data_IF_560685802670
#
_entry.id   IF_560685802670
#
_cell.length_a   1.000
_cell.length_b   1.000
_cell.length_c   1.000
_cell.angle_alpha   90.00
_cell.angle_beta   90.00
_cell.angle_gamma   90.00
#
_symmetry.space_group_name_H-M   'P 1'
#
loop_
_entity.id
_entity.type
_entity.pdbx_description
1 polymer ?
#
# COMPACT_ATOMS: atom_id res chain seq x y z
N UNK A 1 -9.19 7.93 -6.08
CA UNK A 1 -9.96 6.92 -5.07
C UNK A 1 -11.76 7.34 -5.29
N UNK A 2 -12.49 6.69 -4.99
CA UNK A 2 -13.81 6.28 -4.59
C UNK A 2 -13.91 5.83 -3.10
N UNK A 3 -14.86 6.66 -2.46
CA UNK A 3 -14.71 6.89 -1.22
C UNK A 3 -16.79 6.52 -0.44
N UNK A 4 -16.77 4.89 -0.42
CA UNK A 4 -17.80 4.52 0.27
C UNK A 4 -18.31 4.57 1.31
N UNK A 5 -19.67 5.19 1.86
CA UNK A 5 -19.27 5.33 3.58
C UNK A 5 -20.52 4.94 3.84
N UNK A 6 -20.89 4.01 5.14
CA UNK A 6 -22.03 4.09 5.92
C UNK A 6 -22.47 5.46 6.88
N UNK A 7 -21.23 5.90 7.09
CA UNK A 7 -21.46 6.93 7.98
C UNK A 7 -21.16 8.07 7.46
N UNK A 8 -21.62 9.52 7.61
CA UNK A 8 -21.86 10.69 6.89
C UNK A 8 -20.22 11.53 7.81
N UNK A 9 -20.18 11.56 9.00
CA UNK A 9 -19.43 12.20 9.14
C UNK A 9 -17.95 11.92 9.11
N UNK A 10 -18.03 10.32 9.42
CA UNK A 10 -16.98 9.54 9.12
C UNK A 10 -15.93 9.18 7.41
N UNK A 11 -17.25 9.46 6.57
CA UNK A 11 -17.19 9.65 5.24
C UNK A 11 -16.75 11.00 5.06
N UNK A 12 -16.95 12.45 5.35
CA UNK A 12 -16.46 13.32 4.90
C UNK A 12 -14.95 13.32 5.74
N UNK A 13 -14.72 12.91 7.04
CA UNK A 13 -13.62 12.99 7.48
C UNK A 13 -12.13 12.36 6.94
N UNK A 14 -12.86 10.81 5.84
CA UNK A 14 -11.84 10.23 5.15
C UNK A 14 -11.64 11.35 3.93
N UNK A 15 -12.84 11.81 3.64
CA UNK A 15 -12.37 12.88 2.09
C UNK A 15 -11.23 13.51 2.09
N UNK A 16 -11.49 14.28 3.94
CA UNK A 16 -11.08 15.22 3.91
C UNK A 16 -9.19 15.27 4.01
N UNK A 17 -9.14 13.78 4.75
CA UNK A 17 -7.57 13.73 5.32
C UNK A 17 -6.85 12.97 3.83
N UNK A 18 -7.81 12.28 2.73
CA UNK A 18 -7.16 11.88 1.80
C UNK A 18 -6.76 13.26 0.76
N UNK A 19 -7.47 14.02 1.15
CA UNK A 19 -7.28 15.19 0.55
C UNK A 19 -6.17 16.19 1.05
N UNK A 20 -5.66 16.37 2.11
CA UNK A 20 -4.81 16.90 2.73
C UNK A 20 -3.34 15.85 2.36
N UNK A 21 -3.45 14.71 2.01
CA UNK A 21 -2.18 13.74 1.45
C UNK A 21 -2.19 14.06 0.04
N UNK A 22 -3.31 14.74 -0.57
CA UNK A 22 -3.03 14.43 -1.94
C UNK A 22 -3.23 13.64 -2.96
N UNK A 23 -4.04 12.73 -1.98
CA UNK A 23 -5.04 11.64 -2.55
C UNK A 23 -5.91 11.78 -4.10
N UNK A 24 -6.06 12.03 -4.66
CA UNK A 24 -7.08 12.12 -5.90
C UNK A 24 -8.74 11.42 -5.47
N UNK A 25 -9.56 12.40 -4.55
CA UNK A 25 -10.55 11.74 -4.20
C UNK A 25 -12.27 12.25 -5.28
N UNK A 26 -12.37 11.82 -6.30
CA UNK A 26 -13.28 12.27 -7.66
C UNK A 26 -14.91 11.69 -7.07
N UNK A 27 -15.29 10.71 -6.03
CA UNK A 27 -16.37 10.92 -5.00
C UNK A 27 -16.02 10.57 -4.05
N UNK A 28 -17.38 11.25 -3.19
CA UNK A 28 -17.70 10.27 -1.96
C UNK A 28 -18.66 9.96 -1.85
N UNK A 29 -19.36 8.98 -1.48
CA UNK A 29 -21.05 8.57 -1.40
C UNK A 29 -21.04 8.31 0.06
N UNK A 30 -22.41 8.82 0.92
CA UNK A 30 -22.69 8.50 2.58
C UNK A 30 -24.20 7.75 2.10
N UNK A 31 -24.36 6.30 2.44
CA UNK A 31 -25.43 5.89 2.41
C UNK A 31 -26.52 6.11 3.56
N UNK A 32 -25.76 6.07 4.95
CA UNK A 32 -26.70 6.38 5.95
C UNK A 32 -27.06 4.78 6.38
N UNK A 33 -28.20 5.27 7.05
CA UNK A 33 -28.70 4.06 7.42
C UNK A 33 -29.28 2.96 6.30
N UNK A 34 -29.12 3.34 5.20
CA UNK A 34 -29.11 2.27 4.26
C UNK A 34 -30.65 1.81 3.49
N UNK A 35 -31.65 3.15 3.94
CA UNK A 35 -32.80 2.88 3.65
C UNK A 35 -33.45 2.61 2.42
N UNK A 36 -32.51 3.11 1.06
CA UNK A 36 -32.53 2.59 -0.23
C UNK A 36 -31.34 2.20 -0.74
N UNK A 37 -30.39 2.77 -0.99
CA UNK A 37 -28.72 2.30 -1.22
C UNK A 37 -27.99 1.76 -0.16
N UNK A 38 -27.68 0.61 -0.51
CA UNK A 38 -26.72 -0.31 0.23
C UNK A 38 -25.45 0.20 0.02
N UNK A 39 -24.02 0.09 0.70
CA UNK A 39 -22.86 0.31 0.61
C UNK A 39 -22.18 -0.72 -0.66
N UNK A 40 -23.21 -1.73 -0.71
CA UNK A 40 -22.77 -2.83 -1.88
C UNK A 40 -22.92 -2.14 -3.44
N UNK A 41 -24.56 -1.53 -3.23
CA UNK A 41 -24.64 -0.70 -4.40
C UNK A 41 -23.62 0.33 -4.96
N UNK A 42 -22.88 0.72 -3.95
CA UNK A 42 -21.87 1.88 -4.29
C UNK A 42 -20.74 0.78 -4.47
N UNK A 43 -20.40 0.27 -4.11
CA UNK A 43 -19.21 -0.29 -4.58
C UNK A 43 -19.20 -0.94 -5.75
N UNK A 44 -20.17 -1.36 -6.33
CA UNK A 44 -20.60 -2.29 -7.56
C UNK A 44 -20.60 -1.06 -8.62
N UNK A 45 -21.08 -0.07 -8.42
CA UNK A 45 -21.32 1.15 -9.30
C UNK A 45 -20.09 2.04 -9.31
N UNK A 46 -18.79 1.54 -8.06
CA UNK A 46 -17.68 2.14 -8.36
C UNK A 46 -16.65 1.44 -9.23
N UNK A 47 -16.80 0.26 -9.19
CA UNK A 47 -16.52 -0.81 -10.03
C UNK A 47 -16.63 -0.86 -11.16
N UNK A 48 -17.79 -0.15 -11.88
CA UNK A 48 -18.08 0.12 -13.10
C UNK A 48 -17.73 1.64 -13.67
N UNK A 49 -17.31 2.72 -12.57
CA UNK A 49 -16.98 3.81 -12.93
C UNK A 49 -15.73 4.03 -13.44
N UNK A 50 -15.33 4.67 -14.33
CA UNK A 50 -14.30 4.94 -15.00
C UNK A 50 -13.22 5.83 -14.42
N UNK A 51 -13.65 6.68 -13.52
CA UNK A 51 -13.08 7.94 -12.67
C UNK A 51 -12.41 7.30 -11.19
N UNK A 52 -13.28 6.31 -10.89
CA UNK A 52 -12.67 5.42 -9.85
C UNK A 52 -11.67 4.08 -9.93
N UNK A 53 -10.16 4.60 -9.72
CA UNK A 53 -9.17 2.99 -9.78
C UNK A 53 -8.94 2.24 -8.30
N UNK A 54 -9.33 2.82 -7.37
CA UNK A 54 -9.74 2.86 -6.09
C UNK A 54 -10.51 2.96 -5.41
N UNK A 55 -11.36 1.96 -4.49
CA UNK A 55 -12.66 1.89 -3.58
C UNK A 55 -12.09 1.65 -2.15
N UNK A 56 -12.29 3.05 -1.52
CA UNK A 56 -12.38 2.84 -0.14
C UNK A 56 -13.90 2.76 0.74
N UNK A 57 -13.48 2.09 1.53
CA UNK A 57 -15.11 1.75 2.19
C UNK A 57 -14.79 1.60 3.38
N UNK A 58 -15.94 2.20 4.35
CA UNK A 58 -16.71 2.32 5.57
C UNK A 58 -17.66 1.24 5.93
N UNK A 59 -17.45 0.66 7.10
CA UNK A 59 -18.84 -0.20 6.91
C UNK A 59 -18.37 -0.49 8.58
N UNK A 60 -20.04 -0.47 9.18
CA UNK A 60 -20.54 -0.35 10.50
C UNK A 60 -21.30 -1.92 10.33
N UNK A 61 -22.00 -2.34 9.19
CA UNK A 61 -22.68 -3.43 9.07
C UNK A 61 -22.87 -4.08 7.78
N UNK A 62 -23.38 -4.92 6.93
CA UNK A 62 -23.25 -5.81 6.22
C UNK A 62 -25.06 -6.41 6.38
N UNK A 63 -26.02 -5.96 5.77
CA UNK A 63 -27.03 -6.16 5.72
C UNK A 63 -27.56 -7.79 4.57
N UNK A 64 -26.50 -7.55 3.73
CA UNK A 64 -27.10 -8.61 2.35
C UNK A 64 -25.61 -9.20 2.12
N UNK A 65 -25.36 -9.97 2.49
CA UNK A 65 -23.61 -10.53 2.79
C UNK A 65 -23.86 -10.81 0.83
N UNK A 66 -24.66 -11.50 0.32
CA UNK A 66 -24.44 -12.26 -1.18
C UNK A 66 -24.44 -10.56 -2.00
N UNK A 67 -25.39 -10.40 -2.03
CA UNK A 67 -24.82 -8.44 -2.64
C UNK A 67 -23.79 -8.17 -2.20
N UNK A 68 -23.35 -8.29 -1.11
CA UNK A 68 -21.86 -7.45 -0.71
C UNK A 68 -20.91 -8.37 -1.67
N UNK A 69 -20.85 -9.26 -1.24
CA UNK A 69 -19.97 -10.78 -2.13
C UNK A 69 -19.69 -9.84 -3.91
N UNK A 70 -20.85 -9.92 -4.30
CA UNK A 70 -21.23 -9.40 -5.72
C UNK A 70 -20.51 -8.32 -6.28
N UNK A 71 -20.89 -7.34 -5.05
CA UNK A 71 -20.23 -6.53 -5.62
C UNK A 71 -18.30 -6.35 -5.48
N UNK A 72 -17.82 -6.67 -4.44
CA UNK A 72 -16.70 -7.22 -4.38
C UNK A 72 -16.10 -7.79 -5.60
N UNK A 73 -16.81 -8.79 -5.77
CA UNK A 73 -16.20 -9.27 -6.84
C UNK A 73 -16.21 -8.86 -8.59
N UNK A 74 -17.19 -8.00 -8.63
CA UNK A 74 -17.44 -7.13 -9.59
C UNK A 74 -16.05 -5.81 -9.86
N UNK A 75 -15.80 -5.55 -8.12
CA UNK A 75 -14.49 -4.66 -8.25
C UNK A 75 -13.23 -5.68 -8.81
N UNK A 76 -12.94 -6.70 -7.61
CA UNK A 76 -11.95 -7.37 -8.64
C UNK A 76 -11.33 -7.66 -10.14
N UNK A 77 -13.29 -7.95 -10.42
CA UNK A 77 -12.99 -8.51 -12.52
C UNK A 77 -12.63 -7.29 -12.73
N UNK A 78 -12.73 -5.91 -12.08
CA UNK A 78 -12.43 -4.58 -12.63
C UNK A 78 -11.13 -4.09 -12.67
N UNK A 79 -10.24 -5.17 -11.49
CA UNK A 79 -9.12 -4.97 -11.03
C UNK A 79 -9.25 -3.37 -10.37
N UNK A 80 -10.07 -3.24 -9.26
CA UNK A 80 -10.22 -2.14 -8.73
C UNK A 80 -10.00 -2.61 -7.52
N UNK A 81 -8.99 -2.07 -6.28
CA UNK A 81 -8.83 -2.72 -5.26
C UNK A 81 -10.16 -2.17 -4.17
N UNK A 82 -9.87 -2.96 -3.38
CA UNK A 82 -11.30 -2.66 -2.24
C UNK A 82 -10.23 -2.79 -1.05
N UNK A 83 -10.32 -1.43 -0.15
CA UNK A 83 -9.37 -1.07 1.02
C UNK A 83 -10.71 -1.47 2.13
N UNK A 84 -11.35 -1.59 2.44
CA UNK A 84 -12.34 -1.91 4.11
C UNK A 84 -12.01 -1.46 5.25
N UNK A 85 -12.41 -0.63 5.68
CA UNK A 85 -12.70 -0.15 7.48
C UNK A 85 -14.26 -0.64 7.69
N UNK A 86 -13.96 -1.92 8.24
CA UNK A 86 -14.70 -2.51 9.11
C UNK A 86 -14.87 -2.77 10.48
N UNK A 87 -15.92 -1.80 11.06
CA UNK A 87 -16.09 -1.58 12.47
C UNK A 87 -16.49 -2.66 13.24
N UNK A 88 -17.33 -2.30 14.55
CA UNK A 88 -17.87 -3.25 15.82
C UNK A 88 -16.93 -4.66 15.61
N UNK A 89 -15.60 -4.72 15.59
CA UNK A 89 -14.90 -5.88 15.57
C UNK A 89 -14.60 -6.23 16.93
N UNK A 90 -14.85 -5.47 18.48
CA UNK A 90 -14.94 -5.84 19.94
C UNK A 90 -15.81 -5.94 20.11
N UNK A 91 -16.45 -6.53 21.76
CA UNK A 91 -17.80 -6.67 21.87
C UNK A 91 -18.04 -5.29 22.21
N UNK A 92 -17.24 -4.24 22.50
CA UNK A 92 -17.75 -2.79 22.71
C UNK A 92 -17.99 -2.06 21.73
N UNK A 93 -17.49 -2.63 20.67
CA UNK A 93 -17.74 -1.48 19.42
C UNK A 93 -18.65 -1.85 18.69
N UNK A 94 -18.67 -3.68 18.78
CA UNK A 94 -20.56 -4.26 18.66
C UNK A 94 -21.50 -3.54 18.80
N UNK A 95 -21.69 -3.56 20.48
CA UNK A 95 -22.90 -3.06 21.23
C UNK A 95 -23.05 -0.85 20.60
N UNK A 96 -21.34 -0.48 20.57
CA UNK A 96 -21.73 0.84 19.70
C UNK A 96 -22.56 0.68 18.47
N UNK A 97 -22.07 0.06 17.86
CA UNK A 97 -22.72 0.01 16.59
C UNK A 97 -24.07 -0.07 16.66
N UNK A 98 -24.74 -1.43 17.37
CA UNK A 98 -25.78 -1.71 17.51
C UNK A 98 -26.95 -0.65 17.80
N UNK A 99 -26.16 0.23 19.02
CA UNK A 99 -27.20 0.92 19.93
C UNK A 99 -27.25 2.44 18.89
N UNK A 100 -26.38 2.77 17.34
CA UNK A 100 -26.33 3.44 16.50
C UNK A 100 -26.92 3.63 15.26
N UNK A 101 -26.54 1.97 14.67
CA UNK A 101 -27.65 1.76 13.59
C UNK A 101 -28.38 0.58 13.25
N UNK A 102 -28.98 -0.16 14.63
CA UNK A 102 -29.87 -1.14 14.52
C UNK A 102 -29.15 -2.25 13.98
N UNK A 103 -27.88 -2.33 13.27
CA UNK A 103 -27.51 -3.59 12.29
C UNK A 103 -26.84 -4.37 13.29
N UNK A 104 -27.27 -5.60 12.97
CA UNK A 104 -26.60 -6.95 13.31
C UNK A 104 -25.84 -7.48 13.26
N UNK A 105 -24.54 -7.32 14.07
CA UNK A 105 -23.21 -7.38 13.97
C UNK A 105 -23.37 -9.15 13.56
N UNK A 106 -22.23 -9.37 12.32
CA UNK A 106 -22.37 -10.76 11.54
C UNK A 106 -20.49 -11.53 12.54
N UNK A 107 -20.72 -12.32 12.44
CA UNK A 107 -19.35 -13.40 13.05
C UNK A 107 -18.08 -12.63 12.15
N UNK A 108 -16.86 -11.84 12.90
CA UNK A 108 -15.86 -10.39 12.21
C UNK A 108 -15.07 -11.91 11.67
N UNK A 109 -14.76 -12.86 12.18
CA UNK A 109 -13.90 -14.08 11.61
C UNK A 109 -14.49 -14.91 9.86
N UNK A 110 -16.06 -14.65 10.19
CA UNK A 110 -16.83 -14.95 9.22
C UNK A 110 -16.06 -13.92 7.29
N UNK A 111 -16.50 -12.65 8.00
CA UNK A 111 -15.81 -11.28 7.58
C UNK A 111 -14.41 -11.52 7.15
N UNK A 112 -13.54 -11.98 7.94
CA UNK A 112 -11.98 -11.76 7.19
C UNK A 112 -11.84 -12.79 6.26
N UNK A 113 -12.54 -14.10 6.63
CA UNK A 113 -12.32 -15.18 5.89
C UNK A 113 -12.74 -14.42 4.10
N UNK A 114 -14.12 -13.99 4.22
CA UNK A 114 -14.56 -13.58 2.88
C UNK A 114 -13.73 -12.30 2.59
N UNK A 115 -13.25 -11.30 3.02
CA UNK A 115 -12.49 -10.48 2.30
C UNK A 115 -11.08 -10.92 1.90
N UNK A 116 -10.50 -11.84 3.06
CA UNK A 116 -9.25 -12.14 2.41
C UNK A 116 -9.18 -13.38 0.85
N UNK A 117 -10.17 -13.91 0.45
CA UNK A 117 -11.00 -14.85 -0.65
C UNK A 117 -11.01 -14.22 -1.45
N UNK A 118 -11.79 -12.72 -1.30
CA UNK A 118 -11.84 -11.54 -2.48
C UNK A 118 -10.74 -10.63 -3.04
N UNK A 119 -9.74 -10.77 -1.90
CA UNK A 119 -8.72 -10.14 -2.41
C UNK A 119 -8.88 -8.56 -1.80
N UNK A 120 -9.60 -8.30 -0.47
CA UNK A 120 -9.94 -7.23 0.09
C UNK A 120 -9.04 -6.79 0.77
N UNK A 121 -8.27 -5.62 1.27
CA UNK A 121 -7.27 -4.86 2.13
C UNK A 121 -8.50 -4.89 3.22
N UNK A 122 -8.28 -5.41 4.34
CA UNK A 122 -8.96 -4.55 5.80
C UNK A 122 -8.38 -4.04 6.89
N UNK A 123 -8.52 -2.82 6.13
CA UNK A 123 -8.10 -1.29 7.57
C UNK A 123 -8.29 -1.52 8.79
N UNK A 124 -7.41 -1.40 9.55
CA UNK A 124 -7.55 -1.39 11.11
C UNK A 124 -7.97 -0.18 11.40
N UNK A 125 -7.00 0.87 11.04
CA UNK A 125 -7.06 2.41 11.26
C UNK A 125 -6.99 2.78 9.88
N UNK A 126 -7.53 4.22 10.10
CA UNK A 126 -7.72 5.73 9.17
C UNK A 126 -6.55 5.81 8.98
N UNK A 127 -5.19 5.86 9.31
CA UNK A 127 -3.43 5.90 8.70
C UNK A 127 -3.41 4.31 7.36
N UNK A 128 -3.52 3.26 8.06
CA UNK A 128 -3.80 2.16 7.12
C UNK A 128 -4.43 2.33 5.58
N UNK A 129 -5.71 2.89 5.63
CA UNK A 129 -6.81 2.61 4.89
C UNK A 129 -6.44 3.60 3.72
N UNK A 130 -5.70 4.98 4.41
CA UNK A 130 -5.09 5.61 3.29
C UNK A 130 -3.70 5.67 2.73
N UNK A 131 -2.92 5.02 3.82
CA UNK A 131 -1.55 4.21 2.95
C UNK A 131 -1.80 2.97 2.17
N UNK A 132 -2.89 2.53 2.43
CA UNK A 132 -3.09 1.22 0.91
C UNK A 132 -3.30 1.99 -0.01
N UNK A 133 -4.20 3.05 -0.11
CA UNK A 133 -5.05 3.50 -1.04
C UNK A 133 -4.23 4.64 -1.67
N UNK A 134 -3.42 4.99 -1.22
CA UNK A 134 -2.11 6.13 -2.10
C UNK A 134 -1.37 5.50 -2.42
N UNK A 135 -0.59 4.35 -1.92
CA UNK A 135 -0.12 3.47 -3.00
C UNK A 135 -1.02 2.61 -3.92
N UNK A 136 -2.01 2.04 -4.12
CA UNK A 136 -2.78 1.63 -4.81
C UNK A 136 -3.06 2.48 -6.23
N UNK A 137 -3.03 3.77 -6.18
CA UNK A 137 -3.06 4.67 -7.00
C UNK A 137 -1.84 4.32 -8.17
N UNK A 138 -0.80 3.80 -8.00
CA UNK A 138 0.13 3.36 -9.03
C UNK A 138 -0.76 2.31 -9.98
N UNK A 139 -1.05 1.91 -9.67
CA UNK A 139 -1.68 0.51 -9.73
C UNK A 139 -0.61 -0.44 -10.53
N UNK A 140 0.36 -0.51 -9.78
CA UNK A 140 1.23 -1.86 -10.11
C UNK A 140 1.06 -2.63 -8.61
N UNK A 141 0.37 -3.99 -9.11
CA UNK A 141 -0.12 -5.28 -8.30
C UNK A 141 0.79 -6.42 -8.74
N UNK A 142 1.74 -6.93 -8.07
CA UNK A 142 2.73 -7.37 -8.46
C UNK A 142 1.98 -8.62 -7.84
N UNK A 143 1.87 -10.40 -8.64
CA UNK A 143 2.38 -11.21 -8.72
C UNK A 143 3.24 -11.96 -8.13
N UNK A 144 3.75 -12.30 -7.04
CA UNK A 144 4.57 -12.93 -6.41
C UNK A 144 5.67 -12.11 -5.50
N UNK A 145 4.67 -10.91 -5.41
CA UNK A 145 5.63 -9.81 -4.64
C UNK A 145 6.14 -9.75 -3.96
N UNK A 146 7.67 -9.11 -4.02
CA UNK A 146 9.12 -9.17 -2.90
C UNK A 146 9.48 -7.92 -3.08
N UNK A 147 10.29 -7.91 -1.48
CA UNK A 147 10.44 -6.42 -0.75
C UNK A 147 12.34 -6.84 -0.82
N UNK A 148 12.62 -5.28 -1.98
CA UNK A 148 14.05 -4.89 -1.57
C UNK A 148 13.77 -3.91 -0.46
N UNK A 149 14.91 -3.96 0.10
CA UNK A 149 15.44 -2.54 0.83
C UNK A 149 16.82 -1.99 0.77
N UNK A 150 16.64 -0.65 0.40
CA UNK A 150 18.46 0.00 0.39
C UNK A 150 18.09 1.28 1.31
N UNK A 151 19.17 0.75 2.74
CA UNK A 151 18.94 1.83 3.81
C UNK A 151 20.78 2.36 4.10
N UNK A 152 20.56 3.14 4.88
CA UNK A 152 22.27 3.47 5.87
C UNK A 152 22.19 3.19 6.87
N UNK A 153 21.04 2.45 7.46
CA UNK A 153 21.04 2.07 8.83
C UNK A 153 20.57 0.22 9.32
N UNK A 154 21.34 -0.42 9.63
CA UNK A 154 21.20 -1.80 9.94
C UNK A 154 19.93 -1.66 10.67
N UNK A 155 20.34 -1.04 11.54
CA UNK A 155 18.88 -1.39 12.81
C UNK A 155 17.15 -1.41 12.01
N UNK A 156 17.39 -0.42 10.97
CA UNK A 156 16.30 -0.07 10.89
C UNK A 156 15.86 -1.38 9.45
N UNK A 157 17.35 -1.79 9.35
CA UNK A 157 16.70 -2.65 8.31
C UNK A 157 16.00 -4.10 8.82
N UNK A 158 16.44 -3.98 10.05
CA UNK A 158 15.93 -5.31 10.75
C UNK A 158 14.19 -5.22 11.57
N UNK A 159 14.11 -3.99 11.36
CA UNK A 159 12.76 -3.70 11.83
C UNK A 159 12.00 -3.60 10.79
N UNK A 160 12.41 -3.22 9.30
CA UNK A 160 12.07 -3.09 8.26
C UNK A 160 11.94 -4.85 7.68
N UNK A 161 12.98 -5.67 8.20
CA UNK A 161 12.64 -7.34 7.95
C UNK A 161 11.47 -8.30 8.50
N UNK A 162 11.27 -7.61 10.23
CA UNK A 162 10.57 -8.29 11.12
C UNK A 162 8.98 -7.60 10.65
N UNK A 163 8.68 -6.38 10.13
CA UNK A 163 7.35 -5.93 9.40
C UNK A 163 6.91 -6.88 8.18
N UNK A 164 8.09 -7.21 7.47
CA UNK A 164 7.81 -7.72 6.29
C UNK A 164 6.92 -8.93 6.40
N UNK A 165 8.21 -9.81 7.37
CA UNK A 165 7.25 -10.97 7.83
C UNK A 165 6.26 -11.18 8.43
N UNK A 166 5.91 -10.21 9.40
CA UNK A 166 4.28 -10.31 9.84
C UNK A 166 3.78 -9.91 9.23
N UNK A 167 4.14 -9.38 8.04
CA UNK A 167 2.84 -8.66 6.74
C UNK A 167 3.35 -10.23 5.65
N UNK A 168 3.92 -10.87 5.75
CA UNK A 168 3.84 -11.76 4.52
C UNK A 168 4.78 -11.52 3.21
N UNK A 169 5.06 -10.53 3.14
CA UNK A 169 6.20 -10.26 2.34
C UNK A 169 7.52 -10.60 2.18
N UNK A 170 7.51 -11.64 1.17
CA UNK A 170 9.27 -12.07 1.13
C UNK A 170 10.22 -11.03 0.88
N UNK A 171 11.48 -10.95 1.59
CA UNK A 171 12.45 -11.04 1.39
C UNK A 171 13.84 -11.56 0.92
N UNK A 172 13.32 -12.03 -0.31
CA UNK A 172 14.73 -13.01 -0.92
C UNK A 172 16.50 -12.54 -0.92
N UNK A 173 17.08 -13.22 -0.76
CA UNK A 173 18.56 -12.52 -0.57
C UNK A 173 18.91 -11.51 -1.77
N UNK A 174 19.64 -11.24 -1.76
CA UNK A 174 20.12 -10.43 -3.52
C UNK A 174 21.03 -11.75 -3.78
N UNK A 175 21.48 -11.78 -5.44
CA UNK A 175 21.69 -12.82 -6.01
C UNK A 175 23.65 -12.45 -5.63
N UNK A 176 24.29 -13.59 -5.50
CA UNK A 176 25.52 -13.47 -4.86
C UNK A 176 26.59 -12.50 -6.03
N UNK A 177 26.66 -12.51 -7.01
CA UNK A 177 27.42 -11.93 -8.19
C UNK A 177 26.66 -10.11 -7.73
N UNK A 178 25.79 -10.09 -7.31
CA UNK A 178 25.11 -8.59 -7.67
C UNK A 178 25.73 -8.17 -5.48
N UNK A 179 25.88 -9.10 -5.12
CA UNK A 179 26.30 -8.68 -3.44
C UNK A 179 28.01 -8.26 -3.56
N UNK A 180 28.82 -9.43 -4.47
CA UNK A 180 30.31 -9.47 -4.58
C UNK A 180 30.66 -8.20 -5.52
N UNK A 181 29.43 -7.78 -6.36
CA UNK A 181 29.74 -6.41 -6.93
C UNK A 181 29.37 -5.07 -6.25
N UNK A 182 28.48 -5.23 -5.34
CA UNK A 182 28.44 -3.89 -4.04
C UNK A 182 29.22 -3.48 -3.45
N UNK A 183 29.58 -4.76 -2.98
CA UNK A 183 30.74 -5.07 -2.00
C UNK A 183 31.97 -4.50 -2.54
N UNK A 184 32.51 -4.94 -3.86
CA UNK A 184 33.62 -4.11 -4.62
C UNK A 184 33.37 -2.67 -4.63
N UNK A 185 32.54 -1.99 -4.89
CA UNK A 185 32.13 -0.55 -4.45
C UNK A 185 32.03 0.29 -3.37
N UNK A 186 31.58 -0.42 -1.75
CA UNK A 186 31.73 -0.30 -0.27
C UNK A 186 32.12 -1.66 0.28
N UNK A 187 33.37 -1.56 0.65
CA UNK A 187 33.89 -3.13 1.14
C UNK A 187 33.14 -3.17 2.86
N UNK A 188 32.90 -2.46 3.36
CA UNK A 188 31.93 -2.15 4.46
C UNK A 188 30.46 -2.57 4.42
N UNK A 189 29.69 -2.51 3.49
CA UNK A 189 28.01 -2.73 3.04
C UNK A 189 28.09 -4.12 3.46
N UNK A 190 27.03 -3.90 3.46
CA UNK A 190 26.06 -5.46 4.00
C UNK A 190 25.25 -5.53 2.84
N UNK A 191 25.21 -6.18 1.61
CA UNK A 191 24.35 -6.40 0.14
C UNK A 191 23.63 -7.38 -0.05
N UNK A 192 23.30 -8.25 1.09
CA UNK A 192 22.58 -9.27 1.71
C UNK A 192 20.93 -8.99 1.29
N UNK A 193 20.39 -8.36 1.41
CA UNK A 193 18.84 -7.40 1.63
C UNK A 193 18.40 -8.06 2.89
N UNK A 194 18.03 -6.69 3.99
CA UNK A 194 18.05 -5.46 3.76
C UNK A 194 20.03 -5.20 3.37
N UNK A 195 20.09 -4.48 2.35
CA UNK A 195 20.97 -3.56 1.91
C UNK A 195 21.87 -2.49 2.64
N UNK A 196 22.18 -2.57 3.36
CA UNK A 196 23.01 -1.29 4.00
C UNK A 196 24.11 -1.08 3.32
N UNK A 197 24.14 0.15 2.31
CA UNK A 197 25.47 0.65 1.96
C UNK A 197 25.76 1.86 2.76
N UNK A 198 25.69 1.85 4.00
CA UNK A 198 26.47 2.87 5.20
C UNK A 198 26.44 3.79 5.23
N UNK A 199 26.91 4.37 6.09
CA UNK A 199 26.80 5.90 6.04
C UNK A 199 28.23 6.75 4.93
N UNK A 200 29.01 5.60 4.41
CA UNK A 200 29.87 5.97 3.75
C UNK A 200 28.87 6.47 2.01
N UNK A 201 27.91 6.23 2.52
CA UNK A 201 26.51 6.76 1.35
C UNK A 201 26.83 8.80 1.19
N UNK A 202 27.04 9.31 2.31
CA UNK A 202 27.11 10.56 2.63
C UNK A 202 28.41 11.27 1.80
N UNK A 203 29.37 10.55 1.66
CA UNK A 203 30.72 11.31 1.33
C UNK A 203 30.90 10.63 -0.31
N UNK A 204 29.78 9.92 -0.54
CA UNK A 204 29.76 10.00 -2.35
C UNK A 204 27.81 9.32 -2.55
N UNK A 205 27.07 9.88 -2.74
CA UNK A 205 25.91 9.99 -2.96
C UNK A 205 25.35 8.84 -4.32
N UNK A 206 26.28 8.95 -5.38
CA UNK A 206 26.45 7.71 -6.67
C UNK A 206 26.10 6.40 -5.65
N UNK A 207 27.33 5.84 -4.85
CA UNK A 207 26.44 5.02 -4.05
C UNK A 207 25.36 4.52 -3.57
N UNK A 208 24.42 5.34 -3.41
CA UNK A 208 23.21 4.92 -3.25
C UNK A 208 21.95 4.78 -4.56
N UNK A 209 22.38 5.75 -5.58
CA UNK A 209 21.82 5.41 -6.86
C UNK A 209 22.43 3.91 -7.53
N UNK A 210 23.48 3.53 -7.36
CA UNK A 210 23.95 2.12 -7.84
C UNK A 210 23.52 0.94 -6.91
N UNK A 211 23.34 1.08 -5.60
CA UNK A 211 23.18 -0.16 -4.69
C UNK A 211 21.16 0.21 -5.17
N UNK A 212 20.84 0.79 -4.87
CA UNK A 212 19.07 0.98 -5.59
C UNK A 212 18.94 0.58 -6.85
N UNK A 213 19.50 0.62 -8.34
CA UNK A 213 19.65 0.38 -9.15
C UNK A 213 19.87 -0.88 -9.13
N UNK A 214 21.07 -1.72 -8.42
CA UNK A 214 21.40 -3.09 -8.84
C UNK A 214 20.16 -3.98 -8.07
N UNK A 215 19.45 -3.19 -6.87
CA UNK A 215 18.03 -3.77 -6.23
C UNK A 215 17.10 -4.32 -6.98
N UNK A 216 16.96 -3.32 -7.64
CA UNK A 216 16.37 -3.33 -9.13
C UNK A 216 16.13 -3.96 -10.16
N UNK A 217 17.39 -4.20 -10.24
CA UNK A 217 17.62 -4.77 -12.04
C UNK A 217 18.36 -6.29 -11.55
N UNK A 218 19.23 -6.22 -10.79
CA UNK A 218 19.71 -7.92 -10.30
C UNK A 218 19.79 -8.51 -9.24
N UNK A 219 18.73 -7.97 -8.56
CA UNK A 219 18.00 -8.49 -7.64
C UNK A 219 16.29 -8.70 -7.80
N UNK A 220 15.80 -7.77 -8.55
CA UNK A 220 14.68 -8.08 -9.47
C UNK A 220 13.12 -7.70 -8.60
N UNK A 221 13.44 -7.27 -7.36
CA UNK A 221 12.09 -7.38 -6.16
C UNK A 221 11.17 -6.42 -7.06
N UNK A 222 9.81 -6.50 -7.19
CA UNK A 222 8.67 -5.45 -7.44
C UNK A 222 8.54 -4.94 -6.33
N UNK A 223 8.57 -4.87 -5.18
CA UNK A 223 8.96 -3.79 -4.37
C UNK A 223 9.76 -3.00 -3.63
N UNK A 224 9.93 -2.24 -3.36
CA UNK A 224 11.01 -1.48 -2.98
C UNK A 224 11.13 0.01 -1.79
N UNK A 225 11.58 -0.33 -0.59
CA UNK A 225 11.98 0.76 0.18
C UNK A 225 13.20 1.39 0.26
N UNK A 226 13.31 2.02 0.14
CA UNK A 226 14.77 3.04 0.21
C UNK A 226 14.65 3.79 1.62
N UNK A 227 15.27 3.85 2.42
CA UNK A 227 15.16 4.47 3.70
C UNK A 227 16.27 4.86 4.26
N UNK A 228 16.17 6.65 4.24
CA UNK A 228 17.17 7.29 4.24
C UNK A 228 17.48 8.57 5.69
N UNK A 229 16.16 7.93 6.85
CA UNK A 229 16.21 8.60 8.52
C UNK A 229 16.11 10.25 7.73
N UNK A 230 16.27 11.15 8.34
CA UNK A 230 16.57 13.02 8.34
C UNK A 230 17.03 13.29 7.07
N UNK A 231 17.66 12.69 6.13
CA UNK A 231 18.91 13.32 5.03
C UNK A 231 17.60 13.68 4.11
N UNK A 232 16.40 13.75 4.12
CA UNK A 232 15.26 14.43 3.38
C UNK A 232 15.45 16.24 4.12
N UNK A 233 15.56 16.19 5.28
CA UNK A 233 15.21 17.56 5.95
C UNK A 233 16.74 18.70 5.74
N UNK A 234 17.81 17.20 4.88
CA UNK A 234 18.78 18.22 4.89
C UNK A 234 18.86 19.13 3.48
N UNK A 235 19.33 20.41 3.55
CA UNK A 235 19.11 21.10 2.36
C UNK A 235 20.11 20.97 1.39
N UNK A 236 21.50 20.20 1.48
CA UNK A 236 22.46 19.67 0.68
C UNK A 236 22.69 18.69 0.97
N UNK A 237 21.66 17.41 1.27
CA UNK A 237 21.72 16.12 1.03
C UNK A 237 20.45 15.74 0.26
N UNK A 238 19.27 16.26 0.78
CA UNK A 238 17.95 15.94 0.22
C UNK A 238 18.17 16.00 -1.56
N UNK A 239 18.41 17.12 -2.21
CA UNK A 239 19.05 17.27 -3.57
C UNK A 239 19.39 16.18 -4.45
N UNK A 240 21.11 15.89 -4.00
CA UNK A 240 21.72 14.82 -4.31
C UNK A 240 20.72 13.55 -4.56
N UNK A 241 20.45 13.04 -2.92
CA UNK A 241 20.01 12.31 -2.72
C UNK A 241 18.64 11.71 -3.78
N UNK A 242 17.68 13.10 -3.68
CA UNK A 242 16.43 12.89 -4.52
C UNK A 242 16.87 12.84 -6.37
N UNK A 243 18.03 13.25 -6.75
CA UNK A 243 18.23 12.98 -8.35
C UNK A 243 19.03 11.80 -9.01
N UNK A 244 19.48 10.82 -7.25
CA UNK A 244 20.35 9.67 -7.50
C UNK A 244 18.63 8.33 -7.85
N UNK A 245 18.05 8.91 -6.23
CA UNK A 245 16.65 7.98 -6.48
C UNK A 245 16.13 8.24 -7.48
N UNK A 246 15.88 9.35 -8.37
CA UNK A 246 14.60 9.44 -9.09
C UNK A 246 15.44 8.83 -10.48
N UNK A 247 16.36 8.52 -10.73
CA UNK A 247 17.19 8.04 -11.61
C UNK A 247 16.70 6.68 -11.80
N UNK A 248 16.30 6.13 -10.84
CA UNK A 248 15.84 4.54 -10.31
C UNK A 248 14.83 4.03 -10.88
N UNK A 249 14.04 5.58 -10.06
CA UNK A 249 12.55 5.37 -10.31
C UNK A 249 12.13 5.45 -11.71
N UNK A 250 12.93 6.15 -12.40
CA UNK A 250 12.03 6.33 -13.53
C UNK A 250 13.08 5.22 -14.65
N UNK A 251 13.92 4.56 -14.39
CA UNK A 251 14.49 3.45 -15.17
C UNK A 251 13.36 2.35 -15.04
N UNK A 252 12.46 2.02 -13.69
CA UNK A 252 12.08 0.84 -13.48
C UNK A 252 10.69 1.36 -12.91
N UNK A 253 9.94 1.66 -14.09
CA UNK A 253 8.63 2.36 -13.54
C UNK A 253 7.37 1.42 -13.48
N UNK A 254 7.69 -0.31 -13.34
CA UNK A 254 6.97 -0.77 -13.24
C UNK A 254 7.26 -1.48 -11.70
N UNK A 255 8.12 -1.03 -10.97
CA UNK A 255 8.07 -1.56 -9.22
C UNK A 255 7.38 -0.52 -8.63
N UNK A 256 7.00 -0.88 -7.66
CA UNK A 256 6.97 0.03 -6.02
C UNK A 256 8.15 0.43 -5.88
N UNK A 257 7.60 1.79 -5.87
CA UNK A 257 9.28 2.37 -5.03
C UNK A 257 8.39 3.31 -3.90
N UNK A 258 8.81 2.91 -2.79
CA UNK A 258 8.64 4.07 -1.42
C UNK A 258 9.64 4.45 -0.80
N UNK A 259 10.26 5.42 -0.89
CA UNK A 259 10.70 6.56 0.06
C UNK A 259 10.52 6.51 1.59
N UNK A 260 11.31 5.88 2.38
CA UNK A 260 11.36 6.16 4.22
C UNK A 260 12.20 7.06 4.40
N UNK A 261 11.34 8.11 4.81
CA UNK A 261 12.23 9.57 5.10
C UNK A 261 11.58 10.37 5.97
N UNK A 262 12.33 11.08 6.74
CA UNK A 262 11.74 12.61 7.50
C UNK A 262 12.27 13.66 6.63
N UNK A 263 11.38 14.63 6.43
CA UNK A 263 11.15 15.85 5.29
C UNK A 263 10.23 16.90 5.94
N UNK A 264 10.53 18.02 5.50
CA UNK A 264 9.42 19.09 6.06
C UNK A 264 8.39 18.80 4.75
N UNK A 265 7.08 19.54 5.40
CA UNK A 265 6.30 18.90 3.81
C UNK A 265 6.12 19.28 2.82
N UNK A 266 6.63 21.01 2.50
CA UNK A 266 7.27 21.08 1.20
C UNK A 266 8.02 20.21 0.45
N UNK A 267 9.04 19.96 1.15
CA UNK A 267 9.97 19.13 0.46
C UNK A 267 9.33 17.63 0.36
N UNK A 268 8.68 16.76 1.22
CA UNK A 268 8.06 15.55 0.89
C UNK A 268 7.14 16.00 -0.76
N UNK A 269 6.41 17.23 -0.78
CA UNK A 269 5.78 17.73 -2.10
C UNK A 269 6.11 17.57 -3.01
N UNK A 270 7.63 17.69 -3.11
CA UNK A 270 8.77 18.21 -4.47
C UNK A 270 9.05 16.69 -4.74
N UNK A 271 9.34 15.46 -3.89
CA UNK A 271 9.18 13.99 -3.48
C UNK A 271 8.38 13.67 -4.45
N UNK A 272 7.17 13.55 -4.17
CA UNK A 272 5.85 13.29 -4.63
C UNK A 272 5.51 13.62 -5.36
N UNK A 273 5.83 15.19 -6.16
CA UNK A 273 5.20 15.74 -7.64
C UNK A 273 6.62 14.73 -8.57
N UNK A 274 7.34 14.22 -8.01
CA UNK A 274 8.60 13.12 -8.87
C UNK A 274 8.25 11.72 -9.14
N UNK A 275 6.95 11.76 -8.32
CA UNK A 275 6.16 10.33 -8.70
C UNK A 275 6.36 9.46 -7.28
N UNK A 276 7.27 9.73 -6.02
CA UNK A 276 7.60 9.22 -5.08
C UNK A 276 6.50 8.57 -4.22
N UNK A 277 6.35 7.91 -3.77
CA UNK A 277 5.59 7.44 -2.27
C UNK A 277 6.84 7.74 -1.48
N UNK A 278 6.19 8.30 -0.21
CA UNK A 278 7.07 9.06 1.13
C UNK A 278 5.98 8.98 1.90
N UNK A 279 6.90 7.80 2.57
CA UNK A 279 5.97 7.48 3.81
C UNK A 279 7.12 7.41 4.83
N UNK A 280 6.87 8.06 6.27
CA UNK A 280 7.91 7.99 7.32
C UNK A 280 8.31 6.95 7.99
N UNK A 281 7.12 6.35 8.38
CA UNK A 281 7.29 5.02 8.89
C UNK A 281 7.54 3.89 8.22
N UNK A 282 8.62 2.99 7.99
CA UNK A 282 9.08 1.95 7.13
C UNK A 282 7.90 0.85 7.09
N UNK A 283 7.38 0.65 8.57
CA UNK A 283 6.55 -0.27 8.52
C UNK A 283 5.19 -0.02 8.02
N UNK A 284 5.13 1.11 8.37
CA UNK A 284 3.33 1.25 7.06
C UNK A 284 3.69 1.07 5.69
N UNK A 285 4.79 1.60 5.19
CA UNK A 285 5.19 1.29 3.82
C UNK A 285 5.40 -0.10 3.01
N UNK A 286 5.74 -0.96 4.30
CA UNK A 286 5.69 -2.73 4.11
C UNK A 286 4.22 -3.38 4.12
N UNK A 287 3.37 -2.46 5.21
CA UNK A 287 2.02 -3.52 5.29
C UNK A 287 1.39 -2.79 4.13
N UNK A 288 1.34 -1.63 3.49
CA UNK A 288 0.81 -0.87 2.09
C UNK A 288 1.45 -2.12 0.76
N UNK A 289 2.77 -1.73 0.64
CA UNK A 289 3.32 -2.72 0.15
C UNK A 289 2.89 -4.12 -0.38
N UNK A 290 2.94 -4.82 0.75
CA UNK A 290 2.15 -6.21 1.20
C UNK A 290 0.58 -6.29 0.73
N UNK A 291 0.04 -5.32 0.55
CA UNK A 291 -1.47 -4.86 0.05
C UNK A 291 -1.70 -5.12 -1.27
N UNK A 292 -0.34 -4.56 -1.95
CA UNK A 292 -0.58 -4.45 -3.12
C UNK A 292 -0.38 -6.02 -4.15
N UNK A 293 0.74 -6.98 -3.47
CA UNK A 293 0.69 -7.94 -3.59
C UNK A 293 -0.65 -9.15 -3.38
N UNK A 294 -1.07 -8.87 -2.42
CA UNK A 294 -2.59 -9.63 -2.22
C UNK A 294 -3.37 -9.27 -3.37
N UNK A 295 -3.67 -7.79 -3.55
CA UNK A 295 -4.24 -7.41 -5.14
C UNK A 295 -4.08 -8.49 -6.09
N UNK A 296 -2.50 -8.41 -6.70
CA UNK A 296 -2.26 -9.01 -7.55
C UNK A 296 -2.46 -10.00 -7.76
N UNK A 297 -2.70 -11.04 -6.33
CA UNK A 297 -2.71 -12.48 -6.22
C UNK A 297 -4.36 -12.55 -6.86
N UNK A 298 -5.10 -11.77 -6.03
CA UNK A 298 -6.87 -11.43 -6.55
C UNK A 298 -7.20 -11.57 -7.78
N UNK A 299 -6.35 -10.68 -8.18
CA UNK A 299 -7.32 -9.75 -9.66
C UNK A 299 -6.30 -10.94 -10.53
N UNK A 300 -5.08 -11.94 -10.33
CA UNK A 300 -4.82 -13.29 -11.25
C UNK A 300 -5.60 -14.38 -10.91
N UNK A 301 -6.25 -14.78 -9.94
CA UNK A 301 -7.04 -15.52 -9.59
C UNK A 301 -8.84 -15.26 -10.41
N UNK A 302 -9.16 -14.05 -10.39
CA UNK A 302 -10.53 -13.89 -10.91
C UNK A 302 -10.14 -13.98 -12.38
N UNK A 303 -9.59 -14.57 -13.13
CA UNK A 303 -8.79 -14.61 -14.51
C UNK A 303 -9.16 -16.22 -14.85
N UNK A 304 -8.61 -17.33 -13.92
CA UNK A 304 -9.19 -18.55 -14.04
C UNK A 304 -10.21 -18.98 -13.61
N UNK A 305 -11.15 -17.99 -12.87
CA UNK A 305 -12.35 -18.15 -13.01
C UNK A 305 -13.49 -18.38 -13.76
N UNK A 306 -13.14 -17.17 -14.21
CA UNK A 306 -13.84 -17.16 -16.22
C UNK A 306 -13.21 -17.46 -16.81
N UNK A 307 -12.67 -18.43 -17.24
CA UNK A 307 -12.07 -19.67 -17.85
C UNK A 307 -12.47 -20.75 -17.77
N UNK A 308 -12.68 -21.28 -17.11
CA UNK A 308 -13.63 -22.58 -16.14
C UNK A 308 -14.98 -22.62 -16.44
N UNK A 309 -15.94 -21.11 -16.53
CA UNK A 309 -17.14 -21.05 -16.98
C UNK A 309 -17.31 -21.05 -18.13
N UNK A 310 -16.35 -20.20 -19.22
CA UNK A 310 -16.58 -20.08 -20.50
C UNK A 310 -15.84 -21.68 -21.07
N UNK A 311 -16.13 -22.98 -20.72
CA UNK A 311 -16.28 -24.22 -21.40
C UNK A 311 -17.60 -24.94 -21.68
#
# INVERSE_FOLDING_TARGET
>A
VGIASQSGAYGSHLFAAARDRGIGTPVLVTTGNEADLHLADIIEWMAAADEVEVIAAYAEGVRDGARFVQALEAARRARKPVVLMKVGRSAVGEAAAQSHTASIAGDDRVMDAVLGDLGVHRARTTEELLDVCQVAQKRIYPVGNTLGVVTISGGAGVLIADAAEAAGLPMPPMPEDAQAKLKRLVPFASPRNPVDCTAQAFNDMGVVGKFAESMAADGGYASMIAFFTQWGASPTIAPKLRAELKAVLDAYPDRLFVLSILAPPDRVREWEADGFLVMEDPSRAVMALAAMGRFGEAFAQGRHHLLVLGR
#
